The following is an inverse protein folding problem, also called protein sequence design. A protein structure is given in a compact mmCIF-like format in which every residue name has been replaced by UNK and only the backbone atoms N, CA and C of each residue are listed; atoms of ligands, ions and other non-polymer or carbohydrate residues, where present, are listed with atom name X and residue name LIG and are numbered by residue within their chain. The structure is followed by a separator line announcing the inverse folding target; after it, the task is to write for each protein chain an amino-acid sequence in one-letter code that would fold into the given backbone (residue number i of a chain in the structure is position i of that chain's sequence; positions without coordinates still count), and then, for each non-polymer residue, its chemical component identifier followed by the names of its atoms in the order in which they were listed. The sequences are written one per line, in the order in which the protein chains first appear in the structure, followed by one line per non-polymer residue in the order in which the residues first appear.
data_IF_994353897216
#
_entry.id   IF_994353897216
#
_cell.length_a   1.000
_cell.length_b   1.000
_cell.length_c   1.000
_cell.angle_alpha   90.00
_cell.angle_beta   90.00
_cell.angle_gamma   90.00
#
_symmetry.space_group_name_H-M   'P 1'
#
loop_
_entity.id
_entity.type
_entity.pdbx_description
1 polymer ?
#
# COMPACT_ATOMS: atom_id res chain seq x y z
N UNK A 1 -32.53 -18.50 -40.54
CA UNK A 1 -33.03 -17.71 -39.97
C UNK A 1 -32.38 -17.98 -38.01
N UNK A 2 -32.77 -18.87 -37.21
CA UNK A 2 -32.58 -19.21 -35.88
C UNK A 2 -30.94 -19.36 -35.70
N UNK A 3 -30.32 -19.93 -37.06
CA UNK A 3 -28.40 -19.79 -36.21
C UNK A 3 -28.02 -18.45 -36.59
N UNK A 4 -28.68 -17.60 -36.98
CA UNK A 4 -28.41 -15.71 -37.39
C UNK A 4 -28.56 -15.48 -35.27
N UNK A 5 -29.76 -15.58 -35.31
CA UNK A 5 -30.18 -15.34 -34.12
C UNK A 5 -29.42 -15.64 -32.98
N UNK A 6 -29.07 -17.04 -32.97
CA UNK A 6 -28.00 -17.68 -31.83
C UNK A 6 -27.06 -16.91 -31.51
N UNK A 7 -26.43 -16.58 -32.84
CA UNK A 7 -25.25 -15.63 -33.03
C UNK A 7 -24.72 -14.41 -32.55
N UNK A 8 -26.11 -13.35 -32.95
CA UNK A 8 -26.15 -12.48 -31.93
C UNK A 8 -26.65 -12.71 -30.87
N UNK A 9 -26.53 -13.69 -30.08
CA UNK A 9 -27.08 -13.33 -28.55
C UNK A 9 -25.95 -14.08 -27.61
N UNK A 10 -25.34 -15.01 -28.57
CA UNK A 10 -24.05 -15.19 -27.82
C UNK A 10 -22.84 -14.22 -27.87
N UNK A 11 -23.06 -14.03 -29.02
CA UNK A 11 -21.63 -12.99 -29.69
C UNK A 11 -22.09 -11.54 -28.77
N UNK A 12 -23.46 -11.02 -28.42
CA UNK A 12 -23.01 -9.93 -27.66
C UNK A 12 -23.18 -10.42 -25.91
N UNK A 13 -23.37 -11.55 -25.52
CA UNK A 13 -22.95 -12.06 -24.59
C UNK A 13 -21.87 -12.15 -23.82
N UNK A 14 -21.08 -12.50 -24.94
CA UNK A 14 -19.07 -12.62 -25.07
C UNK A 14 -19.07 -11.36 -25.00
N UNK A 15 -19.73 -10.39 -25.76
CA UNK A 15 -19.11 -8.74 -25.61
C UNK A 15 -19.52 -8.50 -24.43
N UNK A 16 -20.44 -8.69 -23.42
CA UNK A 16 -21.08 -7.98 -22.53
C UNK A 16 -19.93 -8.65 -21.33
N UNK A 17 -19.87 -9.96 -21.29
CA UNK A 17 -18.70 -10.37 -20.59
C UNK A 17 -17.74 -9.79 -20.94
N UNK A 18 -16.77 -9.70 -22.29
CA UNK A 18 -15.18 -8.75 -22.29
C UNK A 18 -15.66 -7.29 -21.92
N UNK A 19 -16.80 -6.81 -21.93
CA UNK A 19 -17.10 -5.07 -21.40
C UNK A 19 -16.69 -5.48 -19.94
N UNK A 20 -17.29 -6.65 -18.96
CA UNK A 20 -17.18 -6.15 -18.03
C UNK A 20 -15.80 -6.62 -16.69
N UNK A 21 -15.35 -7.60 -18.12
CA UNK A 21 -13.80 -7.75 -17.39
C UNK A 21 -12.93 -6.66 -17.68
N UNK A 22 -12.93 -5.92 -18.96
CA UNK A 22 -12.12 -4.98 -18.94
C UNK A 22 -12.91 -3.72 -18.41
N UNK A 23 -14.18 -3.33 -17.85
CA UNK A 23 -14.29 -2.39 -16.43
C UNK A 23 -14.56 -2.70 -15.72
N UNK A 24 -13.47 -3.88 -15.19
CA UNK A 24 -13.17 -4.40 -14.06
C UNK A 24 -11.75 -4.42 -13.73
N UNK A 25 -10.95 -3.84 -15.25
CA UNK A 25 -9.42 -3.73 -15.20
C UNK A 25 -9.45 -2.21 -15.62
N UNK A 26 -9.91 -1.29 -15.17
CA UNK A 26 -9.72 0.24 -15.51
C UNK A 26 -7.96 0.13 -15.13
N UNK A 27 -7.01 0.63 -15.92
CA UNK A 27 -6.03 1.37 -15.10
C UNK A 27 -4.61 0.02 -15.03
N UNK A 28 -5.43 -0.89 -15.16
CA UNK A 28 -4.04 -2.16 -15.25
C UNK A 28 -2.75 -1.55 -16.81
N UNK A 29 -2.64 -1.54 -17.56
CA UNK A 29 -1.58 -1.03 -18.44
C UNK A 29 -1.15 0.05 -17.99
N UNK A 30 -1.83 1.18 -17.11
CA UNK A 30 -1.08 2.68 -16.98
C UNK A 30 -0.45 2.04 -15.85
N UNK A 31 -0.72 1.36 -14.80
CA UNK A 31 -0.74 1.06 -13.49
C UNK A 31 1.01 0.05 -13.90
N UNK A 32 0.80 -0.87 -14.68
CA UNK A 32 2.00 -1.58 -14.42
C UNK A 32 3.43 -0.90 -15.48
N UNK A 33 2.57 0.18 -16.13
CA UNK A 33 3.71 0.89 -16.74
C UNK A 33 4.42 1.77 -16.02
N UNK A 34 3.54 2.40 -15.31
CA UNK A 34 4.24 3.30 -13.93
C UNK A 34 5.13 2.88 -13.20
N UNK A 35 4.62 1.30 -12.97
CA UNK A 35 5.41 0.52 -11.40
C UNK A 35 6.09 0.43 -12.33
N UNK A 36 6.18 -0.45 -13.36
CA UNK A 36 7.75 -1.13 -13.90
C UNK A 36 8.30 -0.16 -14.04
N UNK A 37 8.30 1.27 -14.59
CA UNK A 37 9.25 2.59 -13.92
C UNK A 37 9.86 2.64 -12.91
N UNK A 38 8.97 2.81 -11.96
CA UNK A 38 9.03 3.19 -10.54
C UNK A 38 10.19 1.94 -10.09
N UNK A 39 9.91 0.47 -10.71
CA UNK A 39 10.94 -0.59 -10.42
C UNK A 39 12.20 -0.12 -11.08
N UNK A 40 12.33 0.07 -12.44
CA UNK A 40 13.28 0.21 -12.80
C UNK A 40 14.23 1.36 -12.42
N UNK A 41 13.65 2.41 -11.88
CA UNK A 41 14.27 3.74 -11.27
C UNK A 41 14.92 3.13 -10.18
N UNK A 42 14.16 2.72 -8.85
CA UNK A 42 14.29 2.26 -7.52
C UNK A 42 15.44 0.97 -7.55
N UNK A 43 15.35 0.08 -8.63
CA UNK A 43 15.35 -1.12 -8.82
C UNK A 43 17.07 -1.04 -9.53
N UNK A 44 17.46 -0.35 -10.43
CA UNK A 44 18.92 -0.03 -10.97
C UNK A 44 20.05 0.03 -10.62
N UNK A 45 20.09 0.35 -9.24
CA UNK A 45 20.94 0.97 -8.99
C UNK A 45 21.38 0.26 -7.28
N UNK A 46 20.71 -0.31 -6.82
CA UNK A 46 20.15 -1.13 -5.72
C UNK A 46 20.72 -2.50 -5.55
N UNK A 47 21.62 -2.81 -4.76
CA UNK A 47 21.63 -4.47 -4.74
C UNK A 47 20.65 -5.33 -4.30
N UNK A 48 20.73 -6.15 -4.83
CA UNK A 48 19.41 -7.64 -4.46
C UNK A 48 18.46 -6.95 -2.74
N UNK A 49 19.24 -6.75 -1.44
CA UNK A 49 18.84 -6.75 -0.20
C UNK A 49 18.16 -5.71 -0.44
N UNK A 50 17.86 -5.01 -0.58
CA UNK A 50 17.29 -3.23 -0.76
C UNK A 50 15.69 -3.93 -1.56
N UNK A 51 14.89 -4.60 -2.07
CA UNK A 51 13.77 -5.15 -2.58
C UNK A 51 12.82 -5.38 -1.86
N UNK A 52 12.61 -5.29 -1.03
CA UNK A 52 11.57 -5.78 0.10
C UNK A 52 10.68 -4.40 0.29
N UNK A 53 9.31 -4.68 0.67
CA UNK A 53 8.15 -4.17 1.08
C UNK A 53 8.03 -4.26 3.01
N UNK A 54 8.20 -2.98 3.24
CA UNK A 54 8.10 -2.96 4.90
C UNK A 54 6.81 -2.46 5.48
N UNK A 55 6.24 -2.55 6.73
CA UNK A 55 5.13 -1.66 7.63
C UNK A 55 6.42 -0.60 8.03
N UNK A 56 5.49 0.53 8.47
CA UNK A 56 6.33 1.75 9.30
C UNK A 56 5.03 2.65 9.75
N UNK A 57 5.80 3.02 11.01
CA UNK A 57 4.06 3.44 11.68
C UNK A 57 4.86 5.26 11.03
N UNK A 58 3.41 5.80 10.46
CA UNK A 58 3.50 6.85 9.81
C UNK A 58 2.02 7.24 9.36
N UNK A 59 1.65 8.83 10.19
CA UNK A 59 2.44 9.76 10.21
C UNK A 59 2.82 9.91 11.84
N UNK A 60 1.74 8.31 12.12
CA UNK A 60 2.35 8.53 14.01
C UNK A 60 2.43 7.15 14.34
N UNK A 61 2.76 7.14 15.71
CA UNK A 61 2.46 5.54 16.18
C UNK A 61 0.82 5.37 16.28
N UNK A 62 0.84 4.13 15.75
CA UNK A 62 -0.36 3.01 15.73
C UNK A 62 -0.81 3.05 14.24
N UNK A 63 -0.31 4.15 13.59
CA UNK A 63 -0.72 3.99 12.17
C UNK A 63 -0.20 3.30 11.49
N UNK A 64 -0.15 2.29 10.50
CA UNK A 64 0.77 1.62 9.95
C UNK A 64 0.76 2.00 8.42
N UNK A 65 1.94 2.12 7.54
CA UNK A 65 2.01 2.69 6.39
C UNK A 65 2.77 1.45 5.32
N UNK A 66 2.69 1.07 4.33
CA UNK A 66 3.24 0.37 3.12
C UNK A 66 4.31 1.08 2.96
N UNK A 67 5.80 0.73 2.93
CA UNK A 67 6.72 1.45 2.59
C UNK A 67 7.92 0.54 1.47
N UNK A 68 8.62 0.75 0.58
CA UNK A 68 9.94 0.44 0.34
C UNK A 68 11.09 0.88 0.58
N UNK A 69 11.58 -0.45 1.12
CA UNK A 69 13.15 0.06 1.44
C UNK A 69 13.74 0.23 -0.22
N UNK A 70 14.91 1.46 -0.13
CA UNK A 70 15.83 1.92 -1.16
C UNK A 70 17.15 1.95 -1.20
N UNK A 71 17.46 1.74 0.14
CA UNK A 71 18.95 1.51 0.11
C UNK A 71 19.44 1.85 1.60
N UNK A 72 20.35 1.60 1.89
CA UNK A 72 21.42 2.30 3.29
C UNK A 72 21.39 4.30 2.86
N UNK A 73 21.58 4.56 3.81
CA UNK A 73 22.05 6.12 3.94
C UNK A 73 23.05 6.11 3.79
N UNK A 74 23.52 7.95 2.99
CA UNK A 74 25.06 7.85 2.65
C UNK A 74 25.99 8.20 4.08
N UNK A 75 27.17 8.14 4.43
CA UNK A 75 27.87 7.79 5.25
C UNK A 75 27.97 9.17 6.63
N UNK A 76 27.65 10.41 5.43
CA UNK A 76 27.20 11.68 6.43
C UNK A 76 25.77 11.97 7.42
N UNK A 77 24.98 10.89 6.61
CA UNK A 77 23.77 11.02 7.76
C UNK A 77 23.58 9.45 8.48
N UNK A 78 24.76 9.03 8.13
CA UNK A 78 25.09 8.13 9.18
C UNK A 78 25.60 8.20 10.69
N UNK A 79 26.30 9.48 10.27
CA UNK A 79 27.28 9.64 11.65
C UNK A 79 26.42 10.78 12.31
N UNK A 80 25.24 10.85 12.25
CA UNK A 80 24.21 11.67 12.94
C UNK A 80 23.34 10.87 13.52
N UNK A 81 22.82 10.29 13.09
CA UNK A 81 21.40 8.72 13.19
C UNK A 81 21.99 8.00 14.11
N UNK A 82 23.50 7.03 13.84
CA UNK A 82 23.97 5.81 14.51
C UNK A 82 23.79 4.77 13.44
N UNK A 83 23.96 3.66 13.63
CA UNK A 83 24.21 2.29 13.31
C UNK A 83 23.09 1.95 12.88
N UNK A 84 22.81 1.47 11.49
CA UNK A 84 21.58 0.67 11.16
C UNK A 84 19.96 1.27 10.80
N UNK A 85 20.34 2.27 10.17
CA UNK A 85 19.38 3.12 9.23
C UNK A 85 18.96 2.86 7.57
N UNK A 86 17.45 2.71 7.51
CA UNK A 86 17.12 2.35 6.52
C UNK A 86 16.13 3.20 5.88
N UNK A 87 16.40 3.51 4.54
CA UNK A 87 15.85 4.99 3.66
C UNK A 87 14.66 4.42 3.25
N UNK A 88 13.88 4.40 3.12
CA UNK A 88 12.13 4.22 2.71
C UNK A 88 11.34 5.37 1.99
N UNK A 89 10.98 4.83 0.81
CA UNK A 89 9.98 5.28 0.05
C UNK A 89 8.49 4.97 0.53
N UNK A 90 7.70 6.01 1.02
CA UNK A 90 6.38 5.87 1.97
C UNK A 90 5.55 6.42 0.60
N UNK A 91 4.99 5.65 -0.52
CA UNK A 91 4.10 6.19 -1.53
C UNK A 91 2.65 6.71 -1.03
N UNK A 92 2.03 7.74 -1.88
CA UNK A 92 0.80 8.20 -1.60
C UNK A 92 -0.13 6.81 -2.35
N UNK A 93 -1.50 7.29 -2.27
CA UNK A 93 -2.59 6.34 -2.61
C UNK A 93 -3.53 7.35 -3.36
N UNK A 94 -4.16 7.33 -4.34
CA UNK A 94 -4.21 5.64 -5.45
C UNK A 94 -3.06 5.92 -6.49
N UNK A 95 -2.57 7.13 -6.47
CA UNK A 95 -1.32 7.24 -7.41
C UNK A 95 -0.37 7.06 -6.32
N UNK A 96 0.91 6.25 -7.01
CA UNK A 96 1.99 5.89 -6.04
C UNK A 96 3.36 6.22 -6.40
N UNK A 97 3.66 7.11 -7.29
CA UNK A 97 4.23 7.70 -8.05
C UNK A 97 4.56 9.03 -7.11
N UNK A 98 3.65 9.48 -6.01
CA UNK A 98 4.20 10.62 -5.15
C UNK A 98 4.39 9.76 -3.60
N UNK A 99 4.84 10.63 -2.86
CA UNK A 99 5.49 9.60 -1.61
C UNK A 99 6.31 10.71 -0.59
N UNK A 100 6.53 9.94 0.58
CA UNK A 100 7.70 11.04 1.27
C UNK A 100 8.57 9.99 1.07
N UNK A 101 9.95 10.58 1.41
CA UNK A 101 11.41 9.88 1.62
C UNK A 101 11.27 9.74 3.17
N UNK A 102 11.70 8.90 3.59
CA UNK A 102 12.13 8.67 5.46
C UNK A 102 13.31 7.52 5.41
N UNK A 103 13.93 8.09 6.76
CA UNK A 103 14.80 7.50 7.05
C UNK A 103 14.67 7.20 8.94
N UNK A 104 14.58 5.69 8.91
CA UNK A 104 14.17 5.15 9.99
C UNK A 104 14.91 4.08 10.86
N UNK A 105 14.50 3.88 11.94
CA UNK A 105 15.89 2.61 12.53
C UNK A 105 15.17 1.36 12.01
N UNK A 106 16.24 0.53 11.57
CA UNK A 106 15.20 -0.74 11.04
C UNK A 106 15.01 -1.79 12.28
N UNK A 107 15.03 -1.35 13.51
CA UNK A 107 14.26 -1.93 14.73
C UNK A 107 12.56 -1.42 14.37
N UNK A 108 12.05 -0.73 14.00
CA UNK A 108 11.15 0.24 13.90
C UNK A 108 10.20 -0.07 12.53
N UNK A 109 10.63 -0.91 11.78
CA UNK A 109 10.18 -1.39 10.58
C UNK A 109 9.42 -2.85 10.37
N UNK A 110 8.22 -3.22 9.85
CA UNK A 110 8.25 -4.65 10.00
C UNK A 110 8.22 -5.37 9.01
N UNK A 111 8.86 -6.40 8.57
CA UNK A 111 9.05 -7.01 7.10
C UNK A 111 7.85 -7.69 6.97
N UNK A 112 7.05 -7.34 5.75
CA UNK A 112 5.92 -8.23 5.12
C UNK A 112 6.59 -9.08 3.87
N UNK A 113 6.18 -10.34 4.19
CA UNK A 113 5.78 -11.41 2.94
C UNK A 113 4.91 -10.93 2.04
N UNK A 114 5.40 -10.08 1.12
CA UNK A 114 4.76 -9.71 0.01
C UNK A 114 5.67 -9.29 -1.07
N UNK A 115 5.63 -9.25 -2.36
CA UNK A 115 6.01 -8.87 -3.66
C UNK A 115 5.73 -7.48 -3.59
N UNK A 116 6.55 -6.82 -4.03
CA UNK A 116 6.59 -5.14 -4.72
C UNK A 116 5.54 -5.00 -5.41
N UNK A 117 5.26 -5.96 -6.46
CA UNK A 117 3.89 -5.74 -6.95
C UNK A 117 2.33 -5.86 -6.62
N UNK A 118 2.35 -7.00 -5.43
CA UNK A 118 1.37 -6.99 -4.69
C UNK A 118 1.39 -5.40 -3.70
N UNK A 119 2.16 -5.13 -3.03
CA UNK A 119 1.69 -3.75 -2.54
C UNK A 119 1.32 -2.87 -3.46
N UNK A 120 2.15 -2.81 -4.37
CA UNK A 120 1.40 -1.40 -5.37
C UNK A 120 0.34 -1.47 -5.40
N UNK A 121 -0.38 -3.35 -5.84
CA UNK A 121 -1.84 -3.47 -5.91
C UNK A 121 -2.55 -2.77 -5.47
N UNK A 122 -1.82 -3.28 -3.94
CA UNK A 122 -2.91 -2.94 -2.86
C UNK A 122 -2.96 -0.83 -2.79
N UNK A 123 -1.68 -0.35 -2.86
CA UNK A 123 -1.44 1.16 -2.56
C UNK A 123 -2.44 1.83 -3.74
N UNK A 124 -2.40 1.24 -5.23
CA UNK A 124 -3.16 1.43 -6.63
C UNK A 124 -4.79 1.76 -6.10
N UNK A 125 -5.18 0.49 -5.25
CA UNK A 125 -6.68 0.17 -5.02
C UNK A 125 -7.18 1.33 -4.26
N UNK A 126 -6.16 1.37 -3.23
CA UNK A 126 -6.59 2.40 -1.99
C UNK A 126 -6.92 1.00 -0.75
N UNK A 127 -6.39 -0.32 -1.27
CA UNK A 127 -6.71 -1.35 -0.28
C UNK A 127 -8.00 -1.77 -0.26
N UNK A 128 -8.28 -1.50 -1.65
CA UNK A 128 -9.76 -2.32 -1.92
C UNK A 128 -9.48 -3.74 -2.31
N UNK A 129 -8.21 -3.74 -3.45
CA UNK A 129 -7.32 -5.10 -3.29
C UNK A 129 -6.64 -5.71 -2.20
N UNK A 130 -6.91 -6.85 -2.02
CA UNK A 130 -5.64 -7.42 -0.40
C UNK A 130 -5.42 -8.70 -1.33
N UNK A 131 -3.78 -8.84 -1.39
CA UNK A 131 -2.69 -9.88 -2.07
C UNK A 131 -3.56 -11.38 -1.38
N UNK A 132 -3.85 -12.08 -2.46
CA UNK A 132 -4.64 -13.27 -1.81
C UNK A 132 -4.06 -13.85 -0.97
N UNK A 133 -5.12 -14.19 0.39
CA UNK A 133 -4.92 -15.03 1.28
C UNK A 133 -4.92 -16.42 0.95
N UNK A 134 -3.53 -16.97 0.89
CA UNK A 134 -3.36 -18.19 1.33
C UNK A 134 -3.78 -18.10 2.90
N UNK A 135 -4.61 -18.73 3.02
CA UNK A 135 -5.44 -19.09 4.32
C UNK A 135 -4.60 -19.64 5.07
N UNK A 136 -4.29 -19.26 5.92
CA UNK A 136 -3.50 -20.22 7.41
C UNK A 136 -3.96 -19.88 8.48
N UNK A 137 -4.81 -20.96 9.05
CA UNK A 137 -5.73 -20.84 10.14
C UNK A 137 -5.31 -19.93 11.27
N UNK A 138 -5.80 -18.47 11.92
CA UNK A 138 -6.04 -17.70 12.70
C UNK A 138 -6.14 -18.61 14.25
N UNK A 139 -4.64 -18.32 14.85
CA UNK A 139 -4.78 -19.14 16.37
C UNK A 139 -5.64 -17.68 17.02
N UNK A 140 -6.68 -17.47 17.67
CA UNK A 140 -6.85 -16.57 18.37
C UNK A 140 -6.17 -16.00 19.44
N UNK A 141 -6.03 -15.04 19.05
CA UNK A 141 -4.70 -14.50 20.11
C UNK A 141 -5.79 -13.40 21.14
N UNK A 142 -6.19 -13.77 22.17
CA UNK A 142 -7.08 -13.08 23.08
C UNK A 142 -6.39 -11.07 23.65
N UNK A 143 -6.62 -10.43 22.66
CA UNK A 143 -6.01 -9.14 23.31
C UNK A 143 -7.13 -8.46 23.53
N UNK A 144 -7.73 -7.77 24.33
CA UNK A 144 -8.77 -7.24 24.80
C UNK A 144 -8.47 -5.65 24.32
N UNK A 145 -8.62 -5.15 23.11
CA UNK A 145 -9.15 -3.90 23.21
C UNK A 145 -9.78 -3.17 23.98
N UNK A 146 -8.87 -2.15 24.78
CA UNK A 146 -9.67 -1.54 25.50
C UNK A 146 -10.40 -0.15 24.34
N UNK A 147 -11.66 0.00 24.52
CA UNK A 147 -12.56 1.08 23.80
C UNK A 147 -11.69 2.33 24.05
N UNK A 148 -11.12 3.09 23.44
CA UNK A 148 -11.15 4.57 23.68
C UNK A 148 -12.41 5.27 23.40
N UNK A 149 -13.46 5.49 24.58
CA UNK A 149 -14.68 6.27 24.92
C UNK A 149 -13.90 7.81 25.37
N UNK A 150 -13.63 8.70 24.20
CA UNK A 150 -12.92 10.54 25.47
C UNK A 150 -14.41 10.47 26.07
N UNK A 151 -14.02 11.06 27.35
CA UNK A 151 -15.38 11.12 28.57
C UNK A 151 -15.83 12.69 28.13
N UNK A 152 -17.10 12.81 27.91
CA UNK A 152 -17.77 13.96 27.42
C UNK A 152 -17.71 15.38 28.13
N UNK A 153 -16.54 15.85 29.14
CA UNK A 153 -16.13 16.55 29.87
C UNK A 153 -15.69 17.94 29.11
N UNK A 154 -14.66 17.52 28.58
CA UNK A 154 -13.69 18.58 27.62
C UNK A 154 -13.88 19.28 26.65
N UNK A 155 -15.66 19.14 25.91
CA UNK A 155 -16.21 19.83 25.17
C UNK A 155 -16.47 20.87 25.54
N UNK A 156 -17.14 21.20 26.73
CA UNK A 156 -18.30 22.52 27.36
C UNK A 156 -17.34 23.57 27.76
N UNK A 157 -15.75 23.16 28.02
CA UNK A 157 -15.05 24.26 28.18
C UNK A 157 -14.41 25.11 27.63
N UNK A 158 -14.49 24.49 25.89
CA UNK A 158 -13.93 26.02 24.57
C UNK A 158 -14.93 26.86 24.56
N UNK A 159 -16.44 27.07 24.96
CA UNK A 159 -17.20 27.62 24.04
C UNK A 159 -18.28 28.63 24.88
N UNK A 160 -17.29 29.03 25.93
CA UNK A 160 -17.44 30.04 26.76
C UNK A 160 -16.24 31.06 27.02
N UNK A 161 -15.29 31.22 26.03
CA UNK A 161 -14.59 32.63 25.61
C UNK A 161 -14.58 33.32 24.05
N UNK A 162 -15.19 33.84 23.94
CA UNK A 162 -15.02 34.62 22.67
C UNK A 162 -16.68 35.26 22.95
N UNK A 163 -15.91 36.99 23.00
CA UNK A 163 -17.71 38.40 23.19
C UNK A 163 -18.09 38.16 22.07
#
# INVERSE_FOLDING_TARGET
VIGLMARNIAGRWLLDVGERILQAIPFAGSVYGTLKQILETLLKDSNEKFRRVVLVEYPRQGVWTIAFVTGTISDQIKSHLGDSMLSLFIPTTPNPTSGWYAIVPEKDVLNVSMSVEEAFKVLISGGIVTPNQSVRPEKKSNARLKPLLLESEDYQKFSTEED
#
